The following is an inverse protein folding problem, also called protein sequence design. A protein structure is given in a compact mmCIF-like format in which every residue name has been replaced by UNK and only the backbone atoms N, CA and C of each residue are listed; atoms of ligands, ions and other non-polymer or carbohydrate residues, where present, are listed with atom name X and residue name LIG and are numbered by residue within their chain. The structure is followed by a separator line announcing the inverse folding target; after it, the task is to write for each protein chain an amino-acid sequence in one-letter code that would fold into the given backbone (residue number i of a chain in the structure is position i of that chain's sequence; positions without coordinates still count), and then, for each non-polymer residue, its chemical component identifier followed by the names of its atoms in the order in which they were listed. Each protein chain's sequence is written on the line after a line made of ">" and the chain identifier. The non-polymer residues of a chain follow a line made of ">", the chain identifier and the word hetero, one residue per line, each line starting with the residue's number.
data_IF_897603384933
#
_entry.id   IF_897603384933
#
_cell.length_a   1.000
_cell.length_b   1.000
_cell.length_c   1.000
_cell.angle_alpha   90.00
_cell.angle_beta   90.00
_cell.angle_gamma   90.00
#
_symmetry.space_group_name_H-M   'P 1'
#
loop_
_entity.id
_entity.type
_entity.pdbx_description
1 polymer ?
#
# COMPACT_ATOMS: atom_id res chain seq x y z
N UNK A 1 -3.21 5.54 23.00
CA UNK A 1 -2.12 5.15 21.91
C UNK A 1 -2.39 5.33 20.52
N UNK A 2 -2.28 6.26 19.99
CA UNK A 2 -2.56 6.94 18.65
C UNK A 2 -0.81 6.92 17.64
N UNK A 3 -1.22 6.30 16.65
CA UNK A 3 0.39 6.12 16.16
C UNK A 3 -0.16 5.03 14.64
N UNK A 4 1.44 4.59 14.20
CA UNK A 4 1.75 3.88 12.81
C UNK A 4 2.28 2.51 13.35
N UNK A 5 2.30 1.10 13.18
CA UNK A 5 3.25 -0.06 12.92
C UNK A 5 3.54 -0.36 11.90
N UNK A 6 4.94 -0.07 11.62
CA UNK A 6 4.94 -0.95 10.18
C UNK A 6 5.34 -2.64 10.14
N UNK A 7 3.90 -2.96 10.33
CA UNK A 7 4.01 -4.59 10.44
C UNK A 7 4.86 -5.52 9.27
N UNK A 8 5.56 -6.38 9.57
CA UNK A 8 6.15 -7.44 8.33
C UNK A 8 4.52 -8.54 9.01
N UNK A 9 3.97 -8.38 7.68
CA UNK A 9 2.60 -9.37 7.73
C UNK A 9 3.42 -10.80 7.28
N UNK A 10 3.27 -12.07 7.77
CA UNK A 10 3.69 -13.09 7.58
C UNK A 10 2.88 -13.81 6.52
N UNK A 11 3.63 -15.13 5.92
CA UNK A 11 2.61 -15.64 4.74
C UNK A 11 1.25 -16.47 5.98
N UNK A 12 0.18 -16.74 4.87
CA UNK A 12 -0.60 -17.71 5.79
C UNK A 12 -1.73 -16.72 6.60
N UNK A 13 -1.58 -15.09 6.95
CA UNK A 13 -2.52 -14.56 7.23
C UNK A 13 -2.91 -13.69 6.19
N UNK A 14 -4.27 -13.34 6.67
CA UNK A 14 -4.95 -12.20 5.92
C UNK A 14 -4.32 -10.53 6.44
N UNK A 15 -4.60 -9.63 5.95
CA UNK A 15 -4.32 -8.33 6.53
C UNK A 15 -5.31 -7.99 7.80
N UNK A 16 -6.57 -8.49 7.89
CA UNK A 16 -7.54 -8.42 8.66
C UNK A 16 -7.04 -9.24 10.34
N UNK A 17 -6.92 -10.69 9.69
CA UNK A 17 -5.85 -11.33 11.04
C UNK A 17 -4.81 -10.49 11.79
N UNK A 18 -4.12 -10.17 10.91
CA UNK A 18 -3.20 -8.77 11.67
C UNK A 18 -3.75 -8.24 12.34
N UNK A 19 -4.78 -7.24 11.91
CA UNK A 19 -5.24 -6.27 12.75
C UNK A 19 -5.75 -6.89 13.96
N UNK A 20 -7.00 -7.76 13.83
CA UNK A 20 -7.66 -8.60 14.99
C UNK A 20 -6.48 -9.12 15.68
N UNK A 21 -5.16 -9.93 15.75
CA UNK A 21 -3.95 -10.00 16.22
C UNK A 21 -3.46 -8.70 16.97
N UNK A 22 -3.16 -7.62 16.60
CA UNK A 22 -2.93 -6.36 17.15
C UNK A 22 -3.92 -5.75 18.24
N UNK A 23 -5.11 -6.20 18.22
CA UNK A 23 -6.11 -5.80 18.74
C UNK A 23 -6.26 -6.46 19.79
N UNK A 24 -6.44 -7.97 20.12
CA UNK A 24 -5.91 -8.65 20.92
C UNK A 24 -4.64 -8.24 21.83
N UNK A 25 -3.41 -8.32 21.51
CA UNK A 25 -2.29 -7.93 21.93
C UNK A 25 -2.34 -6.44 22.98
N UNK A 26 -2.94 -5.74 22.18
CA UNK A 26 -3.09 -4.22 22.56
C UNK A 26 -3.83 -3.73 23.10
N UNK A 27 -4.77 -4.38 23.35
CA UNK A 27 -6.79 -4.35 24.19
C UNK A 27 -6.95 -3.02 23.28
N UNK A 28 -6.77 -2.60 22.30
CA UNK A 28 -6.96 -1.21 21.68
C UNK A 28 -8.52 -1.42 20.04
N UNK A 29 -9.09 -1.21 20.36
CA UNK A 29 -9.87 -1.39 19.59
C UNK A 29 -9.73 -0.60 17.72
N UNK A 30 -9.64 1.01 18.32
CA UNK A 30 -9.80 1.43 16.44
C UNK A 30 -8.16 1.22 15.95
N UNK A 31 -8.41 0.45 15.29
CA UNK A 31 -7.05 0.11 14.25
C UNK A 31 -7.71 -0.40 12.89
N UNK A 32 -6.78 0.26 11.99
CA UNK A 32 -6.48 -0.23 10.55
C UNK A 32 -5.50 -0.40 9.85
N UNK A 33 -5.54 -0.62 8.18
CA UNK A 33 -4.34 -0.73 7.45
C UNK A 33 -4.10 0.29 6.36
N UNK A 34 -3.28 0.35 6.18
CA UNK A 34 -2.58 1.23 4.95
C UNK A 34 -2.85 0.24 3.75
N UNK A 35 -3.70 -0.21 3.43
CA UNK A 35 -3.83 -1.24 1.90
C UNK A 35 -3.74 -2.77 1.96
N UNK A 36 -4.60 -3.78 2.02
CA UNK A 36 -4.86 -5.14 1.63
C UNK A 36 -3.65 -5.50 1.34
N UNK A 37 -3.05 -6.55 1.61
CA UNK A 37 -1.68 -7.78 1.17
C UNK A 37 -2.38 -9.47 1.30
N UNK A 38 -2.56 -10.14 -0.08
CA UNK A 38 -3.08 -11.33 -0.11
C UNK A 38 -2.57 -12.01 0.98
N UNK A 39 -3.47 -12.73 1.24
CA UNK A 39 -2.97 -13.71 2.37
C UNK A 39 -1.68 -14.79 2.31
N UNK A 40 -1.19 -15.04 1.28
CA UNK A 40 -0.05 -15.69 0.86
C UNK A 40 1.46 -15.09 0.39
N UNK A 41 1.11 -13.56 0.72
CA UNK A 41 2.23 -12.60 0.32
C UNK A 41 2.56 -12.08 1.81
N UNK A 42 4.08 -11.71 1.58
CA UNK A 42 4.35 -11.22 2.99
C UNK A 42 4.75 -9.86 2.82
N UNK A 43 5.34 -8.99 3.96
CA UNK A 43 6.19 -8.27 4.19
C UNK A 43 5.04 -6.81 4.35
N UNK A 44 5.63 -5.12 4.17
CA UNK A 44 5.59 -4.26 4.69
C UNK A 44 3.76 -3.96 4.46
N UNK A 45 3.13 -3.88 6.00
CA UNK A 45 1.73 -3.72 5.85
C UNK A 45 1.65 -2.81 7.23
N UNK A 46 1.14 -1.48 7.00
CA UNK A 46 1.65 -0.69 7.78
C UNK A 46 -0.18 -0.30 8.71
N UNK A 47 0.07 -0.47 9.18
CA UNK A 47 -1.38 -0.63 10.69
C UNK A 47 -1.32 0.69 11.62
N UNK A 48 -2.66 1.53 11.41
CA UNK A 48 -2.47 2.58 11.88
C UNK A 48 -3.52 2.50 13.28
N UNK A 49 -3.52 3.27 14.45
CA UNK A 49 -3.73 3.59 15.49
C UNK A 49 -4.59 4.01 15.87
N UNK A 50 -5.76 4.33 16.80
CA UNK A 50 -6.33 5.40 17.36
C UNK A 50 -6.48 6.37 16.04
N UNK A 51 -6.38 7.79 16.50
CA UNK A 51 -6.20 8.94 15.64
C UNK A 51 -5.84 8.29 14.20
N UNK A 52 -4.61 7.76 14.37
CA UNK A 52 -3.70 7.04 13.05
C UNK A 52 -4.63 6.80 11.97
N UNK A 53 -5.99 5.94 11.99
CA UNK A 53 -7.06 5.48 11.45
C UNK A 53 -7.75 6.67 10.32
N UNK A 54 -7.39 7.70 10.71
CA UNK A 54 -7.84 8.66 10.28
C UNK A 54 -7.32 9.95 8.80
N UNK A 55 -5.82 8.93 8.98
CA UNK A 55 -4.82 9.77 8.12
C UNK A 55 -4.46 8.87 7.51
N UNK A 56 -4.73 7.31 7.35
CA UNK A 56 -4.26 6.73 6.17
C UNK A 56 -5.13 7.33 5.22
N UNK A 57 -5.34 8.31 4.61
CA UNK A 57 -6.39 8.68 3.49
C UNK A 57 -4.65 9.58 3.14
N UNK A 58 -3.99 10.28 3.71
CA UNK A 58 -3.00 10.71 3.31
C UNK A 58 -1.32 10.03 3.49
N UNK A 59 -1.59 8.87 3.82
CA UNK A 59 -0.88 8.04 3.27
C UNK A 59 -0.42 7.16 1.51
N UNK A 60 -2.06 7.03 1.91
CA UNK A 60 -2.49 5.92 0.82
C UNK A 60 -2.26 6.11 -1.14
N UNK A 61 -1.74 7.00 -0.90
CA UNK A 61 -1.46 7.84 -2.06
C UNK A 61 -0.15 7.68 -2.71
N UNK A 62 0.75 6.97 -2.16
CA UNK A 62 2.18 6.70 -2.14
C UNK A 62 2.35 5.35 -2.97
N UNK A 63 3.55 5.41 -4.02
CA UNK A 63 3.28 4.35 -4.80
C UNK A 63 4.50 2.56 -3.69
N UNK A 64 3.90 1.49 -4.68
CA UNK A 64 4.42 0.53 -3.68
C UNK A 64 5.31 -0.34 -4.38
N UNK A 65 6.21 -0.63 -3.77
CA UNK A 65 7.31 -1.93 -3.96
C UNK A 65 7.23 -2.98 -3.80
N UNK A 66 7.35 -4.10 -4.55
CA UNK A 66 7.23 -5.73 -4.59
C UNK A 66 8.51 -5.99 -5.32
N UNK A 67 8.73 -7.35 -4.28
CA UNK A 67 9.69 -8.38 -5.19
C UNK A 67 8.70 -9.51 -5.63
N UNK A 68 8.60 -10.16 -6.46
CA UNK A 68 7.83 -11.01 -7.07
C UNK A 68 8.56 -12.60 -7.56
N UNK A 69 7.73 -13.56 -7.86
CA UNK A 69 8.47 -14.46 -8.54
C UNK A 69 7.19 -14.76 -9.25
N UNK A 70 7.64 -15.21 -10.27
CA UNK A 70 6.10 -15.61 -11.31
C UNK A 70 6.83 -17.34 -11.93
N UNK A 71 5.43 -17.94 -12.00
CA UNK A 71 5.73 -19.36 -12.57
C UNK A 71 5.34 -18.94 -13.78
N UNK A 72 6.36 -19.75 -15.26
CA UNK A 72 5.46 -19.93 -16.46
C UNK A 72 5.01 -21.21 -16.74
N UNK A 73 3.95 -21.72 -17.24
CA UNK A 73 3.23 -22.42 -18.10
C UNK A 73 2.54 -22.86 -16.87
N UNK A 74 1.66 -22.45 -16.02
CA UNK A 74 1.04 -22.94 -14.77
C UNK A 74 0.07 -21.28 -15.21
N UNK A 75 -1.53 -21.60 -15.40
CA UNK A 75 -2.44 -20.52 -15.07
C UNK A 75 -3.34 -21.37 -13.97
N UNK A 76 -3.53 -20.04 -13.18
CA UNK A 76 -5.04 -20.62 -12.22
C UNK A 76 -6.02 -19.97 -11.90
N UNK A 77 -7.12 -20.27 -10.86
CA UNK A 77 -8.36 -19.37 -10.85
C UNK A 77 -7.75 -17.90 -10.56
N UNK A 78 -6.95 -17.71 -9.57
CA UNK A 78 -6.68 -17.00 -8.69
C UNK A 78 -5.37 -16.12 -9.07
N UNK A 79 -5.16 -16.60 -10.55
CA UNK A 79 -3.27 -16.07 -10.98
C UNK A 79 -2.38 -15.87 -10.01
N UNK A 80 -2.38 -16.66 -8.80
CA UNK A 80 -1.34 -17.01 -8.30
C UNK A 80 -1.64 -18.60 -7.35
N UNK A 81 -0.67 -18.74 -6.73
CA UNK A 81 -0.35 -20.14 -6.67
C UNK A 81 -1.67 -20.97 -5.40
N UNK A 82 -2.61 -20.11 -4.56
CA UNK A 82 -3.28 -20.42 -4.24
C UNK A 82 -4.46 -20.81 -4.98
N UNK A 83 -5.11 -20.44 -6.02
CA UNK A 83 -5.81 -20.99 -6.71
C UNK A 83 -5.65 -22.42 -7.35
N UNK A 84 -6.80 -23.24 -7.92
CA UNK A 84 -7.16 -24.41 -8.70
C UNK A 84 -6.36 -23.91 -10.18
N UNK A 85 -5.31 -25.26 -10.65
CA UNK A 85 -4.85 -24.88 -11.57
C UNK A 85 -5.89 -25.37 -12.85
N UNK A 86 -5.88 -24.33 -13.83
CA UNK A 86 -6.61 -24.09 -14.97
C UNK A 86 -6.40 -24.36 -16.24
N UNK A 87 -4.85 -23.89 -16.16
CA UNK A 87 -4.25 -24.77 -17.48
C UNK A 87 -2.78 -25.24 -17.14
N UNK A 88 -2.22 -26.05 -18.01
CA UNK A 88 -0.54 -26.66 -17.94
C UNK A 88 -0.08 -26.33 -19.61
N UNK A 89 1.05 -25.62 -19.70
CA UNK A 89 1.14 -25.33 -20.78
C UNK A 89 2.46 -25.61 -20.80
N UNK A 90 2.97 -26.36 -21.77
CA UNK A 90 4.88 -26.17 -21.76
C UNK A 90 5.55 -24.95 -22.71
N UNK A 91 6.44 -24.92 -22.10
CA UNK A 91 6.94 -23.54 -22.15
C UNK A 91 8.49 -23.63 -23.15
N UNK A 92 8.42 -23.08 -23.95
CA UNK A 92 9.64 -23.24 -25.37
C UNK A 92 10.97 -22.58 -25.15
N UNK A 93 11.67 -22.89 -25.40
CA UNK A 93 12.83 -22.18 -25.22
C UNK A 93 13.14 -20.69 -25.47
N UNK A 94 12.77 -20.87 -26.67
CA UNK A 94 12.15 -19.24 -27.41
C UNK A 94 11.21 -18.31 -26.65
N UNK A 95 10.05 -19.22 -25.93
CA UNK A 95 9.70 -18.32 -24.91
C UNK A 95 10.16 -17.74 -24.03
N UNK A 96 11.22 -18.64 -23.30
CA UNK A 96 12.09 -18.51 -22.19
C UNK A 96 13.09 -17.21 -22.51
N UNK A 97 13.88 -17.63 -23.93
CA UNK A 97 14.30 -16.36 -24.27
C UNK A 97 14.42 -15.17 -24.22
N UNK A 98 12.86 -14.72 -24.88
CA UNK A 98 11.89 -13.56 -25.06
C UNK A 98 11.32 -12.91 -23.94
N UNK A 99 11.64 -13.83 -22.89
CA UNK A 99 10.89 -13.24 -21.37
C UNK A 99 11.20 -11.52 -20.56
N UNK A 100 12.46 -11.96 -20.72
CA UNK A 100 12.98 -10.63 -20.63
C UNK A 100 12.57 -9.31 -21.50
N UNK A 101 12.44 -9.31 -22.88
CA UNK A 101 12.30 -8.28 -23.38
C UNK A 101 10.29 -8.18 -22.89
N UNK A 102 9.78 -9.34 -22.78
CA UNK A 102 8.66 -9.19 -22.81
C UNK A 102 8.59 -8.43 -21.45
N UNK A 103 8.48 -9.01 -20.47
CA UNK A 103 8.54 -8.20 -19.27
C UNK A 103 8.52 -6.67 -18.98
N UNK A 104 9.99 -6.16 -19.93
CA UNK A 104 9.99 -4.94 -20.30
C UNK A 104 9.09 -4.01 -20.49
N UNK A 105 8.40 -4.53 -21.65
CA UNK A 105 7.22 -3.89 -22.60
C UNK A 105 6.05 -3.36 -21.04
N UNK A 106 6.12 -3.86 -20.28
CA UNK A 106 5.10 -3.93 -18.53
C UNK A 106 5.59 -2.47 -18.20
N UNK A 107 6.55 -1.71 -18.40
CA UNK A 107 7.03 -0.67 -17.87
C UNK A 107 5.99 0.41 -18.30
N UNK A 108 5.74 1.82 -17.71
CA UNK A 108 5.31 2.36 -17.83
C UNK A 108 3.59 2.62 -17.85
N UNK A 109 2.75 3.08 -18.55
CA UNK A 109 0.76 3.04 -17.81
C UNK A 109 1.07 1.70 -18.74
N UNK A 110 -0.14 1.18 -17.99
CA UNK A 110 -0.63 -0.09 -18.59
C UNK A 110 -1.99 -0.20 -18.42
N UNK A 111 -2.63 -0.88 -18.60
CA UNK A 111 -4.29 -1.38 -18.23
C UNK A 111 -4.31 -2.50 -18.15
N UNK A 112 -4.73 -2.92 -16.68
CA UNK A 112 -5.16 -4.06 -15.82
C UNK A 112 -6.38 -4.65 -15.91
N UNK A 113 -7.04 -5.12 -16.78
CA UNK A 113 -8.23 -6.00 -15.57
C UNK A 113 -7.94 -6.62 -14.26
N UNK A 114 -8.93 -6.17 -13.27
CA UNK A 114 -8.86 -6.88 -11.90
C UNK A 114 -9.34 -8.29 -11.60
N UNK A 115 -8.53 -8.64 -11.09
CA UNK A 115 -8.76 -10.59 -10.85
C UNK A 115 -10.22 -10.24 -10.33
N UNK A 116 -10.49 -11.56 -10.75
CA UNK A 116 -11.75 -11.73 -9.43
C UNK A 116 -11.83 -11.85 -8.30
N UNK A 117 -10.98 -12.69 -7.50
CA UNK A 117 -10.45 -12.39 -6.22
C UNK A 117 -9.73 -11.70 -5.77
N UNK A 118 -10.67 -10.54 -5.60
CA UNK A 118 -10.08 -8.92 -5.63
C UNK A 118 -10.93 -8.19 -4.79
N UNK A 119 -10.76 -7.00 -3.60
CA UNK A 119 -11.69 -6.05 -2.65
C UNK A 119 -12.35 -4.89 -3.71
N UNK A 120 -12.33 -5.13 -4.94
CA UNK A 120 -12.61 -3.96 -5.48
C UNK A 120 -14.26 -4.32 -5.36
N UNK A 121 -15.47 -3.08 -5.42
CA UNK A 121 -16.22 -3.43 -5.58
C UNK A 121 -17.01 -3.37 -6.83
N UNK A 122 -18.19 -4.28 -7.23
CA UNK A 122 -19.51 -4.12 -8.68
C UNK A 122 -20.92 -4.24 -7.92
N UNK A 123 -21.50 -3.31 -8.39
CA UNK A 123 -22.92 -3.17 -7.72
C UNK A 123 -22.71 -3.25 -6.29
N UNK A 124 -21.91 -2.97 -5.72
CA UNK A 124 -22.07 -2.39 -4.33
C UNK A 124 -21.57 -4.04 -3.56
N UNK A 125 -21.48 -5.65 -3.98
CA UNK A 125 -20.43 -6.62 -3.82
C UNK A 125 -19.03 -6.51 -3.92
N UNK A 126 -18.28 -7.52 -3.18
CA UNK A 126 -17.20 -7.37 -3.38
C UNK A 126 -16.82 -8.04 -4.41
N UNK A 127 -15.75 -8.35 -5.13
CA UNK A 127 -15.31 -9.43 -6.44
C UNK A 127 -15.20 -10.33 -5.94
N UNK A 128 -14.24 -10.41 -4.45
CA UNK A 128 -14.14 -11.97 -3.65
C UNK A 128 -14.95 -12.08 -3.38
N UNK A 129 -16.29 -11.83 -2.96
CA UNK A 129 -17.53 -12.93 -2.53
C UNK A 129 -18.70 -12.78 -3.10
N UNK A 130 -18.14 -12.41 -4.90
CA UNK A 130 -18.79 -12.96 -5.85
C UNK A 130 -18.48 -14.36 -6.30
N UNK A 131 -16.86 -14.11 -6.33
CA UNK A 131 -15.89 -15.23 -7.11
C UNK A 131 -16.53 -16.48 -6.19
N UNK A 132 -16.51 -16.40 -4.82
CA UNK A 132 -16.35 -17.86 -3.68
C UNK A 132 -18.21 -18.14 -3.92
N UNK A 133 -19.18 -17.38 -4.95
CA UNK A 133 -20.15 -17.74 -5.28
C UNK A 133 -20.22 -18.57 -6.74
N UNK A 134 -19.03 -18.38 -6.99
CA UNK A 134 -19.06 -18.91 -8.56
C UNK A 134 -19.46 -18.32 -9.48
N UNK A 135 -19.83 -17.09 -9.02
CA UNK A 135 -20.14 -15.93 -10.05
C UNK A 135 -19.21 -14.52 -10.74
N UNK A 136 -19.07 -15.17 -11.82
CA UNK A 136 -18.06 -14.36 -12.75
C UNK A 136 -18.97 -13.08 -13.60
N UNK A 137 -18.18 -11.82 -12.94
CA UNK A 137 -18.70 -10.89 -14.13
C UNK A 137 -18.02 -9.57 -14.48
N UNK A 138 -18.38 -9.06 -15.50
CA UNK A 138 -17.60 -7.92 -16.34
C UNK A 138 -16.65 -7.52 -15.57
N UNK A 139 -15.32 -6.76 -15.93
CA UNK A 139 -14.78 -5.62 -14.88
C UNK A 139 -14.32 -4.98 -15.89
N UNK A 140 -14.31 -3.66 -15.56
CA UNK A 140 -13.85 -2.09 -16.59
C UNK A 140 -12.34 -2.09 -16.05
N UNK A 141 -11.38 -2.26 -17.47
CA UNK A 141 -10.03 -2.07 -16.99
C UNK A 141 -9.43 -0.98 -16.56
N UNK A 142 -8.47 -0.72 -15.83
CA UNK A 142 -8.00 0.05 -15.08
C UNK A 142 -6.32 0.62 -15.37
N UNK A 143 -6.17 1.73 -15.62
CA UNK A 143 -5.10 2.32 -16.02
C UNK A 143 -3.92 2.31 -15.01
N UNK A 144 -3.09 1.56 -14.29
CA UNK A 144 -1.81 1.74 -13.47
C UNK A 144 -0.85 1.87 -14.13
N UNK A 145 0.49 2.22 -13.37
CA UNK A 145 1.50 2.94 -13.78
C UNK A 145 2.81 1.95 -13.08
N UNK A 146 3.47 1.59 -14.00
CA UNK A 146 4.47 0.70 -13.40
C UNK A 146 6.09 1.28 -13.56
N UNK A 147 6.40 1.82 -12.76
CA UNK A 147 7.63 3.44 -12.77
C UNK A 147 8.82 2.57 -12.98
N UNK A 148 9.32 1.31 -11.88
CA UNK A 148 10.44 0.73 -12.27
C UNK A 148 10.44 -0.58 -12.52
N UNK A 149 11.03 -1.41 -12.94
CA UNK A 149 10.67 -2.85 -13.36
C UNK A 149 12.24 -3.50 -13.50
N UNK A 150 12.25 -4.83 -12.96
CA UNK A 150 13.90 -4.85 -12.93
C UNK A 150 13.60 -6.67 -12.63
N UNK A 151 14.28 -7.07 -13.93
CA UNK A 151 14.33 -8.23 -13.46
C UNK A 151 16.01 -8.79 -13.23
N UNK A 152 15.85 -9.96 -11.84
CA UNK A 152 16.51 -9.94 -10.64
C UNK A 152 17.64 -11.67 -10.80
N UNK A 153 16.55 -12.14 -11.41
CA UNK A 153 16.91 -13.67 -11.66
C UNK A 153 15.97 -14.44 -12.35
N UNK A 154 16.15 -15.29 -12.85
CA UNK A 154 15.38 -16.28 -13.87
C UNK A 154 16.53 -18.45 -13.42
N UNK A 155 15.41 -18.58 -13.28
CA UNK A 155 15.76 -20.08 -13.09
C UNK A 155 15.20 -21.01 -14.45
N UNK A 156 15.73 -20.89 -15.89
CA UNK A 156 15.09 -21.05 -16.69
C UNK A 156 16.16 -22.60 -17.67
N UNK A 157 16.86 -23.25 -16.65
CA UNK A 157 17.54 -24.34 -17.00
C UNK A 157 16.73 -25.68 -17.08
N UNK A 158 15.65 -25.60 -16.42
CA UNK A 158 14.31 -26.85 -16.14
C UNK A 158 13.51 -26.35 -15.41
N UNK A 159 12.13 -27.25 -15.47
CA UNK A 159 10.77 -26.74 -15.25
C UNK A 159 11.00 -26.83 -13.36
N UNK A 160 10.07 -26.09 -12.53
CA UNK A 160 9.06 -25.34 -13.29
C UNK A 160 10.08 -23.80 -13.54
N UNK A 161 9.81 -23.52 -14.54
CA UNK A 161 10.54 -22.13 -15.17
C UNK A 161 10.34 -21.19 -14.51
N UNK A 162 10.92 -20.24 -13.42
CA UNK A 162 10.33 -19.42 -12.48
C UNK A 162 11.16 -17.50 -13.17
N UNK A 163 11.19 -16.56 -12.32
CA UNK A 163 11.34 -15.51 -12.58
C UNK A 163 11.31 -14.54 -11.41
N UNK A 164 12.46 -14.08 -10.63
CA UNK A 164 12.14 -13.06 -9.79
C UNK A 164 12.51 -11.60 -10.58
N UNK A 165 11.76 -10.59 -10.54
CA UNK A 165 11.64 -8.91 -10.11
C UNK A 165 11.71 -8.38 -8.98
N UNK A 166 11.79 -7.09 -8.91
CA UNK A 166 11.35 -6.05 -8.12
C UNK A 166 10.54 -5.26 -9.01
N UNK A 167 9.67 -4.68 -8.50
CA UNK A 167 8.15 -3.36 -9.03
C UNK A 167 8.25 -2.48 -8.17
N UNK A 168 8.10 -1.56 -8.98
CA UNK A 168 7.22 0.04 -8.14
C UNK A 168 6.29 0.12 -9.15
N UNK A 169 5.34 0.07 -8.45
CA UNK A 169 3.65 0.48 -9.18
C UNK A 169 3.26 1.51 -8.13
N UNK A 170 1.89 2.42 -9.42
CA UNK A 170 1.27 2.79 -8.50
C UNK A 170 -0.09 2.27 -7.44
N UNK A 171 -0.63 2.53 -7.23
CA UNK A 171 -2.01 2.40 -6.31
C UNK A 171 -2.73 1.56 -6.96
N UNK A 172 -3.29 0.46 -6.76
CA UNK A 172 -4.52 -0.59 -7.23
C UNK A 172 -4.07 -1.18 -8.65
N UNK A 173 -2.63 -1.29 -8.97
CA UNK A 173 -1.84 -2.17 -9.45
C UNK A 173 -2.06 -3.71 -8.89
N UNK A 174 -2.40 -4.87 -9.70
CA UNK A 174 -2.41 -6.14 -9.64
C UNK A 174 -1.06 -6.70 -9.99
N UNK A 175 -0.41 -7.26 -9.09
CA UNK A 175 1.00 -7.96 -9.64
C UNK A 175 0.54 -9.05 -9.94
N UNK A 176 -0.36 -10.00 -9.34
CA UNK A 176 -1.30 -11.19 -9.69
C UNK A 176 -1.51 -11.19 -11.56
N UNK A 177 -2.07 -9.86 -11.61
CA UNK A 177 -2.51 -9.47 -13.16
C UNK A 177 -1.11 -9.20 -14.15
N UNK A 178 -0.38 -8.71 -13.49
CA UNK A 178 0.74 -8.40 -14.18
C UNK A 178 1.77 -9.19 -14.72
N UNK A 179 1.72 -10.45 -13.88
CA UNK A 179 2.17 -12.01 -13.54
C UNK A 179 1.46 -12.45 -14.75
N UNK A 180 0.20 -12.71 -14.80
CA UNK A 180 -0.82 -13.71 -15.64
C UNK A 180 -0.69 -12.75 -17.14
N UNK A 181 -0.67 -11.47 -17.17
CA UNK A 181 -0.75 -10.81 -18.74
C UNK A 181 0.51 -10.86 -19.28
N UNK A 182 1.81 -10.97 -18.51
CA UNK A 182 3.05 -11.48 -19.23
C UNK A 182 3.11 -13.07 -19.54
N UNK A 183 2.64 -13.77 -19.02
CA UNK A 183 2.55 -14.97 -19.17
C UNK A 183 1.87 -15.07 -20.63
N UNK A 184 0.43 -14.23 -20.77
CA UNK A 184 -0.09 -14.33 -21.65
C UNK A 184 0.33 -13.87 -23.51
N UNK A 185 1.29 -12.82 -22.84
CA UNK A 185 1.87 -11.95 -23.80
C UNK A 185 2.78 -13.10 -24.59
N UNK A 186 3.69 -13.71 -23.36
CA UNK A 186 4.75 -14.55 -23.86
C UNK A 186 3.94 -16.10 -24.60
N UNK A 187 1.93 -16.47 -24.66
CA UNK A 187 2.39 -17.21 -24.80
C UNK A 187 1.94 -18.76 -24.41
N UNK A 188 2.88 -18.72 -23.25
CA UNK A 188 2.56 -20.09 -21.76
C UNK A 188 1.61 -19.75 -20.79
N UNK A 189 1.11 -18.73 -20.77
CA UNK A 189 0.39 -18.37 -19.92
C UNK A 189 1.47 -18.21 -17.89
N UNK A 190 1.12 -17.63 -17.20
CA UNK A 190 1.41 -17.57 -15.96
C UNK A 190 1.28 -17.10 -14.80
N UNK A 191 1.56 -17.75 -13.55
CA UNK A 191 1.01 -17.06 -12.46
C UNK A 191 1.87 -16.85 -11.60
N UNK A 192 1.25 -16.14 -10.34
CA UNK A 192 2.48 -15.32 -9.28
C UNK A 192 2.88 -16.86 -7.98
N UNK A 193 3.86 -16.74 -8.10
CA UNK A 193 4.35 -17.55 -6.97
C UNK A 193 4.93 -17.36 -5.85
N UNK A 194 5.58 -16.10 -5.50
CA UNK A 194 5.73 -15.65 -4.64
C UNK A 194 5.25 -14.25 -4.52
N UNK A 195 5.37 -13.49 -3.28
CA UNK A 195 4.92 -12.03 -3.49
C UNK A 195 5.77 -11.86 -2.34
N UNK A 196 6.30 -10.39 -2.02
CA UNK A 196 6.83 -9.40 -0.29
C UNK A 196 7.03 -8.38 -1.46
N UNK A 197 6.20 -7.75 -0.07
CA UNK A 197 5.71 -6.14 -0.19
C UNK A 197 6.89 -5.27 0.31
N UNK A 198 7.78 -4.98 -0.26
CA UNK A 198 8.95 -4.04 -0.05
C UNK A 198 8.48 -2.78 0.81
N UNK A 199 7.79 -2.17 0.18
CA UNK A 199 7.25 -0.35 0.25
C UNK A 199 6.04 -0.68 0.08
N UNK A 200 5.41 0.25 1.17
CA UNK A 200 4.16 0.53 1.30
C UNK A 200 3.87 1.77 2.21
N UNK A 201 3.14 2.69 1.46
CA UNK A 201 2.88 4.22 2.24
C UNK A 201 3.89 4.99 3.20
N UNK A 202 4.88 4.66 2.60
CA UNK A 202 6.20 5.82 3.56
C UNK A 202 7.18 4.91 4.04
N UNK A 203 6.39 3.47 4.40
CA UNK A 203 7.04 2.23 5.16
C UNK A 203 8.09 1.56 4.34
N UNK A 204 9.01 1.09 4.87
CA UNK A 204 10.02 0.10 4.00
C UNK A 204 10.32 -1.25 5.00
N UNK A 205 10.66 -2.19 4.05
CA UNK A 205 11.05 -3.44 4.56
C UNK A 205 12.15 -3.61 5.86
N UNK A 206 13.00 -2.81 5.60
CA UNK A 206 14.23 -2.92 6.65
C UNK A 206 13.52 -2.16 7.73
N UNK A 207 12.36 -1.69 8.18
CA UNK A 207 11.95 -0.93 9.00
C UNK A 207 10.95 -1.89 9.89
N UNK A 208 10.43 -2.91 9.15
CA UNK A 208 9.42 -3.16 9.44
C UNK A 208 9.34 -4.10 10.54
N UNK A 209 8.18 -4.47 11.22
CA UNK A 209 8.47 -5.73 12.65
C UNK A 209 7.49 -6.65 12.91
N UNK A 210 8.21 -7.91 12.92
CA UNK A 210 7.45 -9.14 13.39
C UNK A 210 6.56 -9.13 14.01
N UNK A 211 5.37 -9.74 14.25
CA UNK A 211 4.65 -9.95 15.33
C UNK A 211 4.87 -10.29 16.44
N UNK A 212 6.32 -11.38 16.76
CA UNK A 212 7.31 -11.85 17.68
C UNK A 212 7.36 -10.81 18.31
N UNK A 213 8.34 -9.98 17.78
CA UNK A 213 9.21 -8.54 18.02
C UNK A 213 8.05 -7.04 18.86
N UNK A 214 7.35 -7.40 17.50
CA UNK A 214 6.36 -6.76 18.54
C UNK A 214 5.66 -6.90 19.67
N UNK A 215 5.57 -8.25 19.71
CA UNK A 215 4.74 -8.41 20.91
C UNK A 215 5.80 -8.23 22.57
N UNK A 216 6.68 -9.02 22.13
CA UNK A 216 8.17 -9.18 23.18
C UNK A 216 8.16 -7.55 23.73
N UNK A 217 8.26 -6.48 22.68
CA UNK A 217 8.55 -4.89 23.05
C UNK A 217 6.90 -4.49 23.81
N UNK A 218 6.06 -5.21 23.28
CA UNK A 218 4.89 -4.38 24.54
C UNK A 218 4.78 -5.33 25.87
N UNK A 219 5.62 -6.79 25.84
CA UNK A 219 5.28 -7.00 27.17
C UNK A 219 6.42 -6.86 28.16
N UNK A 220 7.59 -6.01 27.63
CA UNK A 220 8.53 -5.58 27.94
C UNK A 220 8.72 -4.17 28.58
N UNK A 221 6.75 -3.79 27.90
CA UNK A 221 6.77 -2.01 28.74
C UNK A 221 7.42 -1.16 27.30
N UNK A 222 8.69 -1.69 26.21
CA UNK A 222 8.62 -0.87 25.17
C UNK A 222 7.71 -0.39 24.32
N UNK A 223 7.75 0.57 23.50
CA UNK A 223 7.26 1.18 22.18
C UNK A 223 7.97 1.42 20.98
N UNK A 224 8.96 0.81 20.84
CA UNK A 224 10.22 1.16 19.43
C UNK A 224 9.18 1.05 18.04
N UNK A 225 8.29 0.02 17.85
CA UNK A 225 7.27 -0.40 16.98
C UNK A 225 6.58 0.75 16.56
N UNK A 226 6.15 1.96 17.71
CA UNK A 226 5.34 2.97 17.40
C UNK A 226 5.94 4.01 16.76
N UNK A 227 5.29 4.24 15.40
CA UNK A 227 5.57 5.91 14.94
C UNK A 227 4.75 6.49 15.82
N UNK A 228 4.71 7.94 15.73
CA UNK A 228 4.37 9.34 15.77
C UNK A 228 3.61 9.35 14.63
N UNK A 229 2.50 10.16 15.19
CA UNK A 229 1.15 10.69 13.43
C UNK A 229 2.07 11.52 13.16
N UNK A 230 2.57 12.44 13.29
CA UNK A 230 3.33 13.27 12.62
C UNK A 230 4.65 12.87 11.66
N UNK A 231 5.64 11.57 12.34
CA UNK A 231 6.74 10.77 11.69
C UNK A 231 6.56 10.33 10.45
N UNK A 232 5.24 10.18 10.05
CA UNK A 232 4.99 9.02 9.44
C UNK A 232 4.83 9.78 7.96
N UNK A 233 3.92 11.29 7.81
CA UNK A 233 3.58 12.29 7.04
C UNK A 233 4.53 12.60 6.68
N UNK A 234 4.89 13.00 5.13
CA UNK A 234 5.85 13.98 4.55
C UNK A 234 5.63 15.35 4.55
N UNK A 235 4.87 15.81 4.94
CA UNK A 235 4.02 17.58 5.12
C UNK A 235 5.00 17.90 6.37
N UNK A 236 5.05 19.43 5.65
CA UNK A 236 5.56 20.59 6.74
C UNK A 236 4.56 21.03 8.27
N UNK A 237 5.00 21.45 8.73
CA UNK A 237 4.57 21.36 10.31
C UNK A 237 4.89 22.66 10.90
N UNK A 238 3.52 23.39 11.06
CA UNK A 238 3.25 24.37 11.67
C UNK A 238 2.62 23.91 13.01
N UNK A 239 3.48 25.05 14.14
CA UNK A 239 2.95 25.22 15.58
C UNK A 239 1.88 26.02 15.79
N UNK A 240 1.46 25.84 16.85
CA UNK A 240 -0.03 26.81 16.60
C UNK A 240 0.15 27.05 18.32
N UNK A 241 -0.46 28.12 19.07
CA UNK A 241 -0.65 28.70 20.22
C UNK A 241 -2.30 28.27 20.65
N UNK A 242 -2.50 28.49 21.79
CA UNK A 242 -3.81 27.58 22.41
C UNK A 242 -5.01 28.07 21.54
N UNK A 243 -4.71 29.53 21.50
CA UNK A 243 -5.89 30.25 20.43
C UNK A 243 -6.17 29.91 19.31
N UNK A 244 -5.17 30.16 18.11
CA UNK A 244 -5.01 28.92 17.14
C UNK A 244 -5.48 27.85 17.23
N UNK A 245 -4.95 26.91 17.96
CA UNK A 245 -5.46 25.53 17.87
C UNK A 245 -6.71 25.39 18.25
N UNK A 246 -7.65 26.25 19.35
CA UNK A 246 -9.27 26.24 19.48
C UNK A 246 -9.90 26.69 18.65
N UNK A 247 -9.53 27.49 17.41
CA UNK A 247 -9.74 28.02 16.55
C UNK A 247 -10.05 27.01 15.43
N UNK A 248 -8.47 26.05 15.41
CA UNK A 248 -8.35 25.26 14.59
C UNK A 248 -9.67 23.73 14.71
N UNK A 249 -9.58 23.44 15.38
CA UNK A 249 -10.34 22.18 16.58
C UNK A 249 -12.08 22.91 15.96
N UNK A 250 -12.11 23.98 16.07
CA UNK A 250 -13.88 24.63 15.45
C UNK A 250 -13.48 24.46 14.26
N UNK A 251 -12.49 23.85 13.29
CA UNK A 251 -12.35 23.92 11.88
C UNK A 251 -12.47 25.58 11.09
N UNK A 252 -11.97 26.79 12.07
CA UNK A 252 -12.02 27.79 11.52
C UNK A 252 -10.13 27.97 10.79
N UNK A 253 -10.29 28.53 9.54
CA UNK A 253 -9.23 29.28 9.20
C UNK A 253 -8.24 29.81 9.84
N UNK A 254 -6.99 29.49 9.58
CA UNK A 254 -5.85 30.67 10.87
C UNK A 254 -5.09 31.02 9.65
N UNK A 255 -4.63 32.82 10.18
CA UNK A 255 -3.30 33.07 9.55
C UNK A 255 -2.06 32.58 9.94
N UNK A 256 -1.61 32.12 8.63
CA UNK A 256 0.21 32.05 9.02
C UNK A 256 1.05 33.08 9.15
N UNK A 257 1.60 33.41 10.28
CA UNK A 257 2.49 34.71 10.69
C UNK A 257 3.75 35.07 10.50
N UNK A 258 4.29 33.32 10.62
CA UNK A 258 5.99 33.47 10.75
C UNK A 258 6.29 32.09 9.81
N UNK A 259 6.95 32.93 8.97
CA UNK A 259 7.99 31.74 7.75
C UNK A 259 9.27 31.52 8.25
N UNK A 260 9.17 30.60 9.05
CA UNK A 260 10.39 29.51 8.39
C UNK A 260 10.24 28.14 8.20
N UNK A 261 9.40 28.54 7.43
CA UNK A 261 9.06 26.85 6.67
C UNK A 261 9.18 27.24 5.05
N UNK A 262 9.82 25.99 4.85
CA UNK A 262 9.73 25.79 2.87
C UNK A 262 8.13 25.79 2.68
N UNK A 263 7.52 26.63 2.59
CA UNK A 263 6.42 26.99 1.52
C UNK A 263 5.97 27.21 0.27
N UNK A 264 5.30 26.27 -0.48
CA UNK A 264 5.60 26.23 -1.53
C UNK A 264 4.49 27.46 -2.04
N UNK A 265 4.73 27.47 -3.70
CA UNK A 265 3.93 28.83 -4.05
C UNK A 265 2.78 29.22 -4.08
N UNK A 266 2.20 30.29 -3.67
CA UNK A 266 0.68 30.24 -3.67
C UNK A 266 -0.12 29.59 -4.37
N UNK A 267 0.15 29.01 -5.73
CA UNK A 267 -0.81 28.42 -6.49
C UNK A 267 -0.57 27.05 -6.10
N UNK A 268 0.59 26.36 -5.56
CA UNK A 268 0.82 25.09 -5.21
C UNK A 268 -0.26 24.41 -3.95
N UNK A 269 -0.89 23.82 -4.19
CA UNK A 269 -1.60 22.97 -2.94
C UNK A 269 -0.57 22.26 -1.99
N UNK A 270 -0.68 22.32 -0.72
CA UNK A 270 0.03 22.00 -0.17
C UNK A 270 -0.66 21.65 1.26
N UNK A 271 -0.37 20.12 1.88
CA UNK A 271 -0.59 19.70 2.59
C UNK A 271 -0.11 20.08 4.07
N UNK A 272 -0.18 20.54 4.89
CA UNK A 272 0.36 21.16 6.17
C UNK A 272 -0.27 20.64 7.61
N UNK A 273 0.73 19.84 8.28
CA UNK A 273 0.32 19.04 9.67
C UNK A 273 0.07 20.54 10.82
N UNK A 274 -0.68 20.93 11.13
CA UNK A 274 -0.72 21.68 12.15
C UNK A 274 -0.65 20.57 13.53
N UNK A 275 0.23 21.17 14.35
CA UNK A 275 0.99 20.39 15.86
C UNK A 275 0.78 21.36 17.09
N UNK A 276 0.40 21.34 17.78
CA UNK A 276 0.76 22.12 19.55
C UNK A 276 1.42 21.42 20.37
N UNK A 277 1.21 21.75 21.65
CA UNK A 277 2.22 21.35 22.72
C UNK A 277 1.90 19.86 22.83
N UNK A 278 1.02 19.21 22.37
CA UNK A 278 0.54 17.58 22.88
C UNK A 278 0.35 16.76 21.42
N UNK A 279 0.82 17.67 20.54
CA UNK A 279 1.13 16.92 18.99
C UNK A 279 0.02 17.07 17.72
N UNK A 280 0.19 16.00 16.36
CA UNK A 280 -1.17 16.55 15.89
C UNK A 280 -2.75 16.75 16.27
N UNK A 281 -2.79 17.91 15.80
CA UNK A 281 -4.50 18.73 15.66
C UNK A 281 -5.30 18.34 14.77
N UNK A 282 -4.39 18.62 13.53
CA UNK A 282 -4.96 18.38 12.13
C UNK A 282 -4.06 18.39 11.09
N UNK A 283 -4.43 18.16 9.66
CA UNK A 283 -4.12 18.39 8.24
C UNK A 283 -5.13 19.25 7.99
N UNK A 284 -4.06 20.66 7.34
CA UNK A 284 -4.68 21.68 7.46
C UNK A 284 -4.00 21.77 5.66
N UNK A 285 -4.82 22.62 4.51
CA UNK A 285 -4.29 22.99 3.13
C UNK A 285 -3.77 24.43 2.94
N UNK A 286 -2.48 24.46 2.77
CA UNK A 286 -2.00 26.23 2.35
C UNK A 286 -2.96 26.76 1.78
N UNK A 287 -3.58 27.86 1.81
CA UNK A 287 -4.48 29.15 1.11
C UNK A 287 -3.54 30.36 0.81
N UNK A 288 -3.60 30.77 0.47
CA UNK A 288 -3.17 32.47 -0.36
C UNK A 288 -4.45 33.12 -0.68
N UNK A 289 -4.35 33.82 0.49
CA UNK A 289 -5.57 34.92 0.06
C UNK A 289 -5.25 36.07 0.55
N UNK A 290 -5.72 37.38 0.12
CA UNK A 290 -5.66 38.77 0.64
C UNK A 290 -3.79 39.31 1.05
N UNK A 291 -3.48 38.67 -0.22
CA UNK A 291 -1.51 38.71 -0.08
C UNK A 291 -0.78 38.10 1.20
N UNK A 292 -1.88 36.70 1.82
CA UNK A 292 -1.40 36.60 3.26
C UNK A 292 -1.55 34.73 3.18
N UNK A 293 -0.65 33.92 3.58
CA UNK A 293 -1.08 32.60 4.10
C UNK A 293 -1.96 32.18 4.92
N UNK A 294 -2.77 31.35 4.60
CA UNK A 294 -3.61 31.14 5.05
C UNK A 294 -3.40 29.56 5.29
N UNK A 295 -4.24 29.17 6.53
CA UNK A 295 -4.13 27.74 7.28
C UNK A 295 -5.52 27.03 7.36
N UNK A 296 -6.02 26.18 6.12
CA UNK A 296 -7.69 26.15 6.27
C UNK A 296 -7.57 24.48 6.68
N UNK A 297 -8.15 24.21 8.34
CA UNK A 297 -8.54 22.67 8.94
C UNK A 297 -9.27 21.77 7.35
N UNK A 298 -8.41 20.52 6.98
CA UNK A 298 -9.16 19.71 5.94
C UNK A 298 -9.67 18.55 7.20
N UNK A 299 -9.01 18.33 8.29
CA UNK A 299 -9.10 16.99 8.68
C UNK A 299 -8.21 17.21 10.54
N UNK A 300 -9.66 17.39 11.17
CA UNK A 300 -9.40 17.72 12.38
C UNK A 300 -8.98 16.76 13.62
N UNK A 301 -8.46 16.08 13.93
CA UNK A 301 -7.79 15.05 15.12
C UNK A 301 -8.79 15.42 16.24
N UNK A 302 -9.80 14.67 16.56
CA UNK A 302 -10.72 15.09 17.86
C UNK A 302 -10.09 13.34 18.48
#
# INVERSE_FOLDING_TARGET
>A
MDGFINVLKPVGMTSHDVVAWLRRLLNYRKIGHAGTLDPNAAGVLPIALGKGTRLLEYLLNNTKRYRCEIILGIETTTQDLDGEIVARKTVTKEQLEQFPAILGEFRGEIEQIPPMVSAVRVQGKRLYELARQGVSVERTPRRVVISELQLLETCFDRPPYTALFDVECSKGTYIRTLCYDVGIRLGCGASLSRLLRTKSAGFRLSDAWTLEKIKANWEAGKRDFLHSLTGVLSFPVVLVNEEQEQSVRQGKQIPLVETDHDLAEPDVKQLIQIVDAKGLVAIAELLWLKQQFFLQPRKVLR
#
